data_IF_104751085486
#
_entry.id   IF_104751085486
#
_cell.length_a   1.000
_cell.length_b   1.000
_cell.length_c   1.000
_cell.angle_alpha   90.00
_cell.angle_beta   90.00
_cell.angle_gamma   90.00
#
_symmetry.space_group_name_H-M   'P 1'
#
loop_
_entity.id
_entity.type
_entity.pdbx_description
1 polymer ?
#
# COMPACT_ATOMS: atom_id res chain seq x y z
N UNK A 1 16.57 -10.76 10.57
CA UNK A 1 15.25 -11.92 10.50
C UNK A 1 15.73 -13.22 9.46
N UNK A 2 15.46 -14.16 10.04
CA UNK A 2 15.82 -15.86 8.99
C UNK A 2 14.31 -15.66 8.82
N UNK A 3 13.75 -16.38 7.13
CA UNK A 3 12.57 -16.77 6.77
C UNK A 3 13.34 -18.07 5.97
N UNK A 4 11.80 -19.22 6.04
CA UNK A 4 12.30 -20.43 5.48
C UNK A 4 12.81 -19.96 3.91
N UNK A 5 13.52 -20.54 2.91
CA UNK A 5 13.81 -20.70 1.87
C UNK A 5 12.48 -20.57 0.89
N UNK A 6 11.35 -21.73 1.01
CA UNK A 6 10.47 -21.70 0.30
C UNK A 6 9.34 -21.31 1.07
N UNK A 7 9.16 -20.22 0.70
CA UNK A 7 7.28 -19.74 1.36
C UNK A 7 6.10 -20.60 0.07
N UNK A 8 5.18 -21.35 0.98
CA UNK A 8 4.06 -21.97 0.69
C UNK A 8 3.12 -21.49 1.50
N UNK A 9 3.03 -21.36 2.50
CA UNK A 9 1.79 -20.30 3.52
C UNK A 9 2.15 -18.90 4.02
N UNK A 10 1.44 -17.92 3.41
CA UNK A 10 1.74 -16.81 3.55
C UNK A 10 0.55 -16.25 4.28
N UNK A 11 0.41 -15.59 5.05
CA UNK A 11 -0.54 -14.90 5.75
C UNK A 11 -0.29 -13.21 5.26
N UNK A 12 -1.70 -12.67 4.92
CA UNK A 12 -0.99 -11.44 4.25
C UNK A 12 -2.47 -10.52 4.92
N UNK A 13 -1.83 -9.69 6.24
CA UNK A 13 -2.83 -8.63 6.62
C UNK A 13 -2.57 -7.29 5.97
N UNK A 14 -1.82 -6.79 5.13
CA UNK A 14 -1.47 -5.65 4.45
C UNK A 14 -2.48 -5.59 2.77
N UNK A 15 -3.44 -4.63 2.58
CA UNK A 15 -4.08 -4.69 1.21
C UNK A 15 -2.82 -4.51 0.29
N UNK A 16 -2.26 -3.76 0.64
CA UNK A 16 -1.10 -3.28 -0.85
C UNK A 16 -0.34 -4.36 -1.16
N UNK A 17 -0.13 -5.29 0.02
CA UNK A 17 0.72 -6.57 -0.30
C UNK A 17 -0.09 -7.14 -0.64
N UNK A 18 -1.40 -7.78 -0.58
CA UNK A 18 -2.11 -8.49 -1.52
C UNK A 18 -2.24 -8.73 -2.68
N UNK A 19 -2.69 -6.73 -3.11
CA UNK A 19 -2.42 -6.65 -4.40
C UNK A 19 -1.35 -6.90 -5.42
N UNK A 20 -0.06 -6.77 -4.51
CA UNK A 20 1.58 -6.77 -4.90
C UNK A 20 1.39 -8.42 -5.20
N UNK A 21 0.81 -9.44 -4.44
CA UNK A 21 1.11 -10.64 -4.54
C UNK A 21 -0.38 -11.35 -5.58
N UNK A 22 -1.01 -10.54 -5.74
CA UNK A 22 -2.47 -10.99 -6.43
C UNK A 22 -1.41 -11.06 -8.23
N UNK A 23 -0.56 -9.42 -8.41
CA UNK A 23 -0.37 -9.13 -9.54
C UNK A 23 1.18 -10.21 -9.54
N UNK A 24 1.97 -10.84 -8.94
CA UNK A 24 2.56 -11.72 -8.95
C UNK A 24 2.64 -12.96 -9.47
N UNK A 25 0.85 -13.35 -9.53
CA UNK A 25 0.40 -14.87 -9.55
C UNK A 25 0.99 -15.86 -8.04
N UNK A 26 1.08 -14.63 -7.06
CA UNK A 26 1.44 -15.84 -5.75
C UNK A 26 0.11 -16.04 -4.75
N UNK A 27 -0.84 -15.86 -5.37
CA UNK A 27 -2.48 -16.42 -4.59
C UNK A 27 -2.23 -17.98 -4.10
N UNK A 28 -1.65 -19.24 -5.16
CA UNK A 28 -1.68 -20.24 -4.15
C UNK A 28 -0.54 -20.48 -3.16
N UNK A 29 0.31 -19.19 -2.69
CA UNK A 29 1.27 -20.04 -1.91
C UNK A 29 0.75 -18.41 -0.36
N UNK A 30 -1.10 -18.43 -0.24
CA UNK A 30 -1.58 -17.30 0.15
C UNK A 30 -2.16 -18.21 1.15
N UNK A 31 -2.74 -18.54 2.80
CA UNK A 31 -3.08 -19.08 3.23
C UNK A 31 -4.08 -18.61 4.49
N UNK A 32 -4.25 -17.40 4.03
CA UNK A 32 -4.63 -15.92 4.84
C UNK A 32 -4.70 -14.52 4.73
N UNK A 33 -6.06 -14.03 4.54
CA UNK A 33 -5.76 -12.82 4.18
C UNK A 33 -6.37 -11.46 4.83
N UNK A 34 -6.29 -10.32 4.71
CA UNK A 34 -6.38 -9.61 5.84
C UNK A 34 -8.52 -9.78 6.07
N UNK A 35 -8.83 -9.13 6.88
CA UNK A 35 -10.84 -9.39 6.57
C UNK A 35 -11.47 -8.18 6.40
N UNK A 36 -10.71 -7.43 5.99
CA UNK A 36 -11.80 -6.36 5.55
C UNK A 36 -10.98 -5.72 3.78
N UNK A 37 -10.13 -7.09 3.45
CA UNK A 37 -10.01 -6.75 1.92
C UNK A 37 -10.45 -6.00 1.27
N UNK A 38 -12.26 -6.85 0.76
CA UNK A 38 -13.25 -6.40 0.05
C UNK A 38 -13.52 -4.94 0.00
N UNK A 39 -13.16 -4.04 1.51
CA UNK A 39 -13.42 -2.80 1.20
C UNK A 39 -12.29 -1.94 1.13
N UNK A 40 -10.99 -2.51 1.39
CA UNK A 40 -9.78 -2.00 0.97
C UNK A 40 -9.55 -2.03 -0.63
N UNK A 41 -10.13 -2.70 -1.45
CA UNK A 41 -9.58 -3.48 -2.65
C UNK A 41 -10.33 -3.23 -3.39
N UNK A 42 -11.84 -2.73 -3.39
CA UNK A 42 -13.28 -2.78 -3.85
C UNK A 42 -13.76 -3.94 -3.91
N UNK A 43 -15.28 -4.00 -3.97
CA UNK A 43 -15.71 -5.39 -4.12
C UNK A 43 -15.53 -5.81 -5.29
N UNK A 44 -15.22 -5.19 -6.49
CA UNK A 44 -15.50 -5.77 -7.52
C UNK A 44 -13.78 -6.32 -7.97
N UNK A 45 -12.41 -6.51 -7.25
CA UNK A 45 -11.51 -7.48 -6.76
C UNK A 45 -11.45 -9.00 -6.95
N UNK A 46 -12.77 -9.10 -5.99
CA UNK A 46 -12.87 -11.05 -6.62
C UNK A 46 -13.32 -11.17 -7.91
N UNK A 47 -13.71 -10.45 -8.84
CA UNK A 47 -13.29 -10.73 -9.90
C UNK A 47 -11.74 -11.05 -10.95
N UNK A 48 -10.60 -10.77 -10.23
CA UNK A 48 -9.42 -11.17 -10.52
C UNK A 48 -9.02 -11.34 -9.77
N UNK A 49 -9.05 -11.92 -8.44
CA UNK A 49 -8.63 -13.01 -7.36
C UNK A 49 -9.87 -13.93 -6.50
N UNK A 50 -10.86 -14.58 -7.35
CA UNK A 50 -12.00 -15.38 -6.91
C UNK A 50 -11.54 -15.95 -5.48
N UNK A 51 -10.82 -16.25 -5.63
CA UNK A 51 -9.98 -17.37 -4.25
C UNK A 51 -10.22 -16.81 -3.54
N UNK A 52 -9.69 -15.58 -2.86
CA UNK A 52 -9.77 -15.09 -1.50
C UNK A 52 -11.04 -14.59 -0.61
N UNK A 53 -12.45 -15.25 -1.20
CA UNK A 53 -13.59 -15.10 -0.78
C UNK A 53 -13.72 -16.51 -0.05
N UNK A 54 -12.72 -17.13 -0.43
CA UNK A 54 -12.54 -18.59 0.75
C UNK A 54 -11.19 -18.88 1.37
N UNK A 55 -10.66 -17.85 1.24
CA UNK A 55 -9.56 -17.61 2.61
C UNK A 55 -9.92 -17.40 3.80
N UNK A 56 -8.77 -17.71 4.63
CA UNK A 56 -9.30 -17.85 6.04
C UNK A 56 -9.02 -16.36 6.38
N UNK A 57 -9.83 -15.23 7.43
CA UNK A 57 -9.14 -14.49 7.99
C UNK A 57 -8.90 -14.09 9.16
N UNK A 58 -7.52 -14.30 9.60
CA UNK A 58 -7.32 -14.25 10.84
C UNK A 58 -7.12 -13.05 11.63
N UNK A 59 -7.23 -11.65 10.75
CA UNK A 59 -6.70 -10.28 10.89
C UNK A 59 -7.23 -9.39 10.08
N UNK A 60 -6.66 -7.98 10.48
CA UNK A 60 -6.48 -6.82 9.61
C UNK A 60 -5.65 -6.34 9.86
N UNK A 61 -5.25 -4.55 9.31
CA UNK A 61 -4.72 -3.70 9.81
C UNK A 61 -4.11 -3.54 11.20
N UNK A 62 -4.87 -3.80 11.85
CA UNK A 62 -4.39 -3.44 13.49
C UNK A 62 -4.72 -4.06 14.41
N UNK A 63 -5.41 -5.28 14.22
CA UNK A 63 -5.68 -6.33 15.24
C UNK A 63 -5.42 -8.17 14.14
N UNK A 64 -5.12 -9.25 15.49
CA UNK A 64 -4.98 -9.84 14.95
C UNK A 64 -5.34 -11.30 15.49
N UNK A 65 -6.25 -12.67 15.27
CA UNK A 65 -6.56 -13.29 16.58
C UNK A 65 -5.39 -14.62 16.43
N UNK A 66 -4.76 -15.03 17.37
CA UNK A 66 -3.23 -15.84 17.31
C UNK A 66 -3.90 -17.00 17.14
N UNK A 67 -4.65 -17.51 17.69
CA UNK A 67 -5.38 -19.18 17.80
C UNK A 67 -5.65 -19.30 15.91
N UNK A 68 -6.78 -17.99 15.18
CA UNK A 68 -6.91 -18.45 13.70
C UNK A 68 -5.96 -18.59 13.18
N UNK A 69 -4.52 -17.41 13.55
CA UNK A 69 -3.42 -17.48 12.74
C UNK A 69 -2.76 -18.86 12.92
N UNK A 70 -2.71 -19.72 14.13
CA UNK A 70 -1.62 -20.67 14.16
C UNK A 70 -2.54 -21.59 13.37
N UNK A 71 -3.79 -21.98 13.45
CA UNK A 71 -4.67 -23.12 12.47
C UNK A 71 -3.84 -23.12 11.02
N UNK A 72 -3.87 -21.76 10.67
CA UNK A 72 -3.11 -21.65 9.42
C UNK A 72 -1.47 -22.13 9.15
N UNK A 73 -1.25 -22.36 10.33
CA UNK A 73 0.39 -22.72 9.96
C UNK A 73 1.50 -22.43 9.26
N UNK A 74 1.24 -20.50 9.14
CA UNK A 74 1.95 -20.00 8.31
C UNK A 74 3.53 -20.45 8.41
N UNK A 75 4.19 -20.07 7.42
CA UNK A 75 5.47 -19.84 6.88
C UNK A 75 5.94 -18.40 7.66
N UNK A 76 5.03 -17.40 7.23
CA UNK A 76 5.30 -15.98 7.17
C UNK A 76 3.99 -14.73 7.14
N UNK A 77 4.26 -13.63 8.02
CA UNK A 77 3.12 -13.07 7.87
C UNK A 77 3.51 -12.16 7.84
N UNK A 78 3.03 -11.46 6.50
CA UNK A 78 2.87 -9.54 5.83
C UNK A 78 1.63 -8.74 6.58
N UNK A 79 2.79 -7.71 7.07
CA UNK A 79 1.73 -6.45 8.63
C UNK A 79 2.04 -5.41 7.42
N UNK A 80 1.55 -4.43 7.68
CA UNK A 80 2.15 -2.74 7.66
C UNK A 80 3.44 -2.26 8.24
N UNK A 81 3.58 -1.71 7.78
CA UNK A 81 4.96 -1.00 8.62
C UNK A 81 4.73 0.29 10.09
N UNK A 82 3.02 0.46 9.65
CA UNK A 82 2.49 1.10 10.73
C UNK A 82 1.30 0.39 11.52
N UNK A 83 1.73 -1.23 11.45
CA UNK A 83 0.73 -1.96 12.40
C UNK A 83 0.65 -1.55 13.92
N UNK A 84 -0.01 -2.24 15.03
CA UNK A 84 0.62 -2.16 16.11
C UNK A 84 1.45 -2.48 16.70
N UNK A 85 2.52 -2.05 17.75
CA UNK A 85 4.21 -2.73 18.36
C UNK A 85 3.57 -4.07 18.52
N UNK A 86 2.11 -4.21 19.75
CA UNK A 86 1.56 -5.22 20.44
C UNK A 86 1.56 -6.41 19.19
N UNK A 87 0.58 -6.19 18.53
CA UNK A 87 0.27 -6.99 17.21
C UNK A 87 1.09 -7.91 16.16
N UNK A 88 1.93 -6.68 16.47
CA UNK A 88 3.78 -7.13 15.46
C UNK A 88 4.53 -8.45 16.88
N UNK A 89 4.15 -7.91 17.74
CA UNK A 89 4.83 -8.52 19.27
C UNK A 89 4.27 -10.01 19.05
N UNK A 90 2.92 -10.10 19.04
CA UNK A 90 1.89 -10.89 19.37
C UNK A 90 2.20 -12.14 18.48
N UNK A 91 2.66 -12.01 17.31
CA UNK A 91 2.80 -12.71 16.49
C UNK A 91 4.14 -13.39 15.76
N UNK A 92 5.21 -12.59 16.81
CA UNK A 92 6.68 -13.03 16.65
C UNK A 92 6.78 -13.37 17.90
N UNK A 93 6.25 -13.61 18.86
CA UNK A 93 6.27 -14.36 20.04
C UNK A 93 5.67 -15.65 19.50
N UNK A 94 4.94 -16.01 18.83
CA UNK A 94 4.89 -17.53 18.25
C UNK A 94 5.81 -18.09 17.77
N UNK A 95 6.91 -17.67 17.37
CA UNK A 95 8.42 -17.62 16.65
C UNK A 95 7.82 -17.88 15.17
N UNK A 96 6.79 -17.02 14.77
CA UNK A 96 6.47 -16.67 12.80
C UNK A 96 7.27 -15.76 12.58
N UNK A 97 7.84 -15.58 11.65
CA UNK A 97 8.81 -14.60 10.80
C UNK A 97 7.16 -13.48 10.52
N UNK A 98 7.76 -12.38 10.59
CA UNK A 98 6.47 -10.56 10.46
C UNK A 98 7.65 -10.14 9.56
N UNK A 99 6.89 -9.60 7.83
CA UNK A 99 7.47 -9.03 7.60
C UNK A 99 6.62 -7.79 7.73
N UNK A 100 7.22 -6.69 8.09
CA UNK A 100 6.62 -5.38 7.98
C UNK A 100 6.87 -4.37 6.25
N UNK A 101 5.84 -4.31 5.64
CA UNK A 101 5.94 -3.51 4.76
C UNK A 101 5.33 -2.10 4.28
N UNK A 102 6.91 -1.56 4.17
CA UNK A 102 6.54 0.00 3.80
C UNK A 102 6.65 -0.18 2.37
N UNK A 103 5.38 0.62 1.71
CA UNK A 103 5.99 0.98 0.06
C UNK A 103 6.69 2.94 -0.09
N UNK A 104 7.23 2.93 1.00
CA UNK A 104 8.03 4.09 0.54
C UNK A 104 9.25 4.40 1.54
N UNK A 105 10.44 4.84 1.00
CA UNK A 105 11.43 5.10 2.17
C UNK A 105 11.19 6.46 2.80
N UNK A 106 12.11 6.86 3.55
CA UNK A 106 12.54 7.83 4.49
C UNK A 106 12.34 7.68 6.07
N UNK A 107 12.26 8.67 6.72
CA UNK A 107 11.85 8.12 7.86
C UNK A 107 10.95 7.65 8.65
N UNK A 108 10.71 7.11 9.44
CA UNK A 108 9.44 6.35 10.62
C UNK A 108 9.49 7.24 11.46
N UNK A 109 9.78 8.28 11.91
CA UNK A 109 8.95 9.22 13.01
C UNK A 109 7.58 9.56 12.89
N UNK A 110 6.82 9.43 11.95
CA UNK A 110 5.66 9.48 11.40
C UNK A 110 5.23 8.86 10.34
N UNK A 111 5.20 6.97 10.45
CA UNK A 111 4.33 6.47 9.45
C UNK A 111 3.12 6.70 8.85
N UNK A 112 2.11 7.78 9.44
CA UNK A 112 1.02 8.00 9.37
C UNK A 112 0.76 9.42 8.25
N UNK A 113 1.91 10.02 8.69
CA UNK A 113 1.75 11.56 7.92
C UNK A 113 3.23 12.10 7.64
N UNK A 114 3.73 11.21 6.88
CA UNK A 114 5.37 11.35 6.76
C UNK A 114 6.01 13.19 6.31
N UNK A 115 6.92 13.26 6.82
CA UNK A 115 7.54 14.16 6.26
C UNK A 115 8.82 14.16 5.27
N UNK A 116 8.52 14.24 3.97
CA UNK A 116 9.70 14.08 2.73
C UNK A 116 9.76 14.81 2.31
N UNK A 117 11.36 15.05 2.16
CA UNK A 117 12.39 16.30 1.17
C UNK A 117 12.03 16.05 0.21
N UNK A 118 11.59 15.20 -0.79
CA UNK A 118 11.40 14.48 -2.15
C UNK A 118 10.82 13.29 -1.64
N UNK A 119 9.20 13.74 -1.99
CA UNK A 119 7.80 12.38 -2.11
C UNK A 119 7.93 11.83 -3.01
N UNK A 120 8.65 12.57 -4.10
CA UNK A 120 8.46 11.39 -5.41
C UNK A 120 9.16 10.13 -5.81
N UNK A 121 10.86 10.85 -5.27
CA UNK A 121 11.53 9.70 -5.19
C UNK A 121 11.36 8.40 -3.83
N UNK A 122 11.30 8.98 -2.80
CA UNK A 122 10.68 8.24 -1.68
C UNK A 122 9.73 7.09 -1.68
N UNK A 123 8.53 7.46 -2.72
CA UNK A 123 7.53 6.31 -3.14
C UNK A 123 7.78 6.19 -4.43
N UNK A 124 8.50 5.98 -5.16
CA UNK A 124 9.07 5.44 -6.60
C UNK A 124 10.30 4.30 -5.63
N UNK A 125 10.90 4.47 -5.10
CA UNK A 125 12.03 3.56 -4.26
C UNK A 125 11.21 2.63 -2.99
N UNK A 126 10.21 3.40 -2.74
CA UNK A 126 9.99 2.48 -1.60
C UNK A 126 8.83 1.11 -2.28
N UNK A 127 8.40 2.17 -3.36
CA UNK A 127 7.48 0.64 -4.27
C UNK A 127 8.13 -0.48 -4.81
N UNK A 128 9.36 0.06 -5.35
CA UNK A 128 10.45 -0.59 -6.01
C UNK A 128 10.62 -1.60 -5.19
N UNK A 129 11.32 -1.48 -3.80
CA UNK A 129 12.02 -2.25 -3.12
C UNK A 129 10.75 -3.25 -2.42
N UNK A 130 9.59 -2.52 -2.04
CA UNK A 130 8.71 -3.61 -1.79
C UNK A 130 7.94 -4.58 -2.67
N UNK A 131 7.96 -4.10 -3.70
CA UNK A 131 7.41 -5.05 -4.96
C UNK A 131 8.85 -5.95 -5.06
N UNK A 132 9.91 -5.57 -4.94
CA UNK A 132 10.89 -6.36 -5.27
C UNK A 132 11.16 -7.76 -4.18
N UNK A 133 11.04 -6.48 -2.44
CA UNK A 133 10.83 -8.20 -1.33
C UNK A 133 9.34 -8.96 -1.70
N UNK A 134 8.61 -8.85 -1.81
CA UNK A 134 7.46 -9.44 -1.68
C UNK A 134 7.52 -10.71 -2.76
N UNK A 135 7.99 -9.87 -3.94
CA UNK A 135 8.58 -10.83 -4.76
C UNK A 135 9.50 -12.04 -5.01
N UNK A 136 10.79 -11.60 -4.08
CA UNK A 136 11.75 -12.39 -3.29
C UNK A 136 11.18 -13.40 -2.72
N UNK A 137 10.11 -13.19 -1.55
CA UNK A 137 9.61 -14.02 -0.50
C UNK A 137 9.06 -14.94 -1.24
N UNK A 138 7.84 -14.88 -2.62
CA UNK A 138 6.99 -15.69 -3.29
C UNK A 138 7.89 -16.18 -4.25
N UNK A 139 8.92 -15.92 -4.41
CA UNK A 139 10.23 -16.76 -5.74
C UNK A 139 9.33 -16.50 -7.23
N UNK A 140 9.08 -15.12 -7.31
CA UNK A 140 8.72 -14.46 -8.12
C UNK A 140 9.39 -13.45 -8.76
N UNK A 141 11.03 -13.24 -8.61
CA UNK A 141 11.25 -11.85 -9.32
C UNK A 141 11.53 -11.89 -10.31
N UNK A 142 10.98 -12.43 -11.31
CA UNK A 142 11.23 -12.19 -13.25
C UNK A 142 9.40 -11.49 -12.93
N UNK A 143 8.64 -11.51 -12.28
CA UNK A 143 7.49 -11.38 -12.18
C UNK A 143 7.41 -9.73 -11.48
N UNK A 144 8.11 -9.62 -10.82
CA UNK A 144 8.06 -8.31 -9.73
C UNK A 144 9.23 -7.25 -10.57
N UNK A 145 10.11 -7.85 -11.90
CA UNK A 145 11.31 -6.76 -12.44
C UNK A 145 10.08 -6.60 -13.46
N UNK A 146 9.11 -7.41 -14.18
CA UNK A 146 8.23 -6.66 -14.97
C UNK A 146 7.14 -5.90 -14.70
N UNK A 147 6.58 -5.96 -12.89
CA UNK A 147 5.54 -5.56 -12.78
C UNK A 147 6.06 -3.68 -12.36
N UNK A 148 7.25 -4.09 -11.94
CA UNK A 148 8.19 -2.35 -11.27
C UNK A 148 8.06 -1.78 -13.17
N UNK A 149 8.84 -2.37 -14.19
CA UNK A 149 9.03 -1.77 -15.49
C UNK A 149 7.92 -1.32 -15.79
N UNK A 150 6.68 -2.18 -15.84
CA UNK A 150 5.15 -1.59 -15.90
C UNK A 150 4.51 -0.78 -15.86
N UNK A 151 4.90 -0.25 -14.10
CA UNK A 151 4.36 0.39 -13.52
C UNK A 151 5.14 2.29 -13.82
N UNK A 152 6.71 1.85 -13.66
CA UNK A 152 7.36 3.11 -14.13
C UNK A 152 7.13 3.60 -15.66
N UNK A 153 6.59 2.57 -16.27
CA UNK A 153 6.27 2.82 -18.04
C UNK A 153 5.12 3.36 -18.25
N UNK A 154 4.11 3.05 -17.70
CA UNK A 154 2.91 3.78 -17.70
C UNK A 154 2.94 5.25 -17.51
N UNK A 155 3.92 5.24 -16.30
CA UNK A 155 4.19 6.87 -15.52
C UNK A 155 4.54 7.90 -16.29
N UNK A 156 5.79 7.36 -17.00
CA UNK A 156 6.72 7.78 -17.78
C UNK A 156 5.75 8.38 -18.98
N UNK A 157 4.90 7.58 -19.47
CA UNK A 157 3.79 7.72 -20.53
C UNK A 157 2.81 8.91 -20.37
N UNK A 158 2.20 9.32 -19.13
CA UNK A 158 1.72 9.98 -18.79
C UNK A 158 2.58 11.27 -18.39
N UNK A 159 3.68 11.12 -17.91
CA UNK A 159 4.56 12.45 -18.03
C UNK A 159 4.55 12.85 -19.41
N UNK A 160 5.17 12.46 -20.61
CA UNK A 160 5.31 12.98 -21.91
C UNK A 160 3.90 13.16 -22.69
N UNK A 161 2.85 12.70 -22.27
CA UNK A 161 1.62 13.42 -22.75
C UNK A 161 1.30 14.66 -22.06
N UNK A 162 1.35 14.43 -20.91
CA UNK A 162 0.97 15.41 -20.11
C UNK A 162 1.85 17.02 -20.31
N UNK A 163 2.92 16.88 -20.98
CA UNK A 163 3.96 17.56 -21.44
C UNK A 163 4.49 18.89 -20.08
N UNK A 164 4.68 19.75 -21.15
CA UNK A 164 5.03 20.85 -19.88
C UNK A 164 3.65 21.63 -19.63
N UNK A 165 2.18 20.98 -19.22
CA UNK A 165 1.10 21.83 -18.87
C UNK A 165 1.84 23.19 -17.76
N UNK A 166 1.93 24.63 -18.13
CA UNK A 166 2.10 25.08 -16.45
C UNK A 166 1.38 24.79 -15.34
N UNK A 167 1.58 25.03 -14.19
CA UNK A 167 0.85 25.01 -13.25
C UNK A 167 -0.53 25.48 -12.75
N UNK A 168 -0.47 26.81 -13.67
CA UNK A 168 -1.42 28.01 -13.90
C UNK A 168 -2.58 27.06 -14.63
N UNK A 169 -2.00 25.72 -15.73
CA UNK A 169 -3.35 25.51 -16.53
C UNK A 169 -3.65 24.57 -15.83
N UNK A 170 -3.01 24.06 -14.96
CA UNK A 170 -3.80 22.58 -14.61
C UNK A 170 -5.11 22.49 -13.99
N UNK A 171 -5.68 21.63 -14.19
CA UNK A 171 -7.10 21.47 -13.50
C UNK A 171 -7.08 21.51 -12.01
N UNK A 172 -7.66 22.13 -11.43
CA UNK A 172 -7.69 22.46 -9.80
C UNK A 172 -8.28 21.29 -9.62
N UNK A 173 -7.91 20.65 -8.65
CA UNK A 173 -8.48 19.44 -7.97
C UNK A 173 -8.53 19.17 -6.64
N UNK A 174 -9.49 18.83 -5.97
CA UNK A 174 -10.32 18.34 -4.93
C UNK A 174 -10.38 16.97 -4.82
N UNK A 175 -9.79 16.61 -4.25
CA UNK A 175 -10.27 15.00 -3.74
C UNK A 175 -11.02 14.81 -2.09
N UNK A 176 -12.39 14.94 -2.64
CA UNK A 176 -13.17 14.48 -1.52
C UNK A 176 -13.65 13.54 -0.49
N UNK A 177 -13.71 12.97 0.20
CA UNK A 177 -13.91 11.84 1.00
C UNK A 177 -14.54 12.62 1.82
N UNK A 178 -14.76 10.93 2.60
CA UNK A 178 -16.09 11.20 3.77
C UNK A 178 -15.80 12.20 4.30
N UNK A 179 -16.70 13.09 5.42
CA UNK A 179 -16.62 13.62 6.45
C UNK A 179 -15.44 14.95 5.86
N UNK A 180 -15.71 15.82 5.04
CA UNK A 180 -14.46 16.60 4.59
C UNK A 180 -12.70 15.90 4.85
N UNK A 181 -12.51 14.66 4.83
CA UNK A 181 -11.50 14.40 5.03
C UNK A 181 -10.48 14.59 3.45
N UNK A 182 -9.45 14.79 3.24
CA UNK A 182 -8.68 14.92 2.09
C UNK A 182 -7.29 15.20 2.26
N UNK A 183 -6.70 14.94 0.98
CA UNK A 183 -5.11 14.18 0.94
C UNK A 183 -4.40 15.71 0.38
N UNK A 184 -3.39 16.15 1.06
CA UNK A 184 -2.28 17.10 0.69
C UNK A 184 -1.30 16.55 0.40
N UNK A 185 -0.32 16.88 0.87
CA UNK A 185 1.06 17.05 0.46
C UNK A 185 1.49 15.80 1.81
N UNK A 186 2.43 14.97 0.54
CA UNK A 186 3.36 13.94 1.90
C UNK A 186 2.59 12.45 2.30
N UNK A 187 1.61 12.54 0.91
CA UNK A 187 0.71 11.21 0.63
C UNK A 187 0.64 11.08 -0.84
N UNK A 188 0.80 9.85 -0.94
CA UNK A 188 1.24 8.98 -2.39
C UNK A 188 -0.18 9.40 -3.35
N UNK A 189 -1.35 9.87 -2.60
CA UNK A 189 -2.86 10.15 -3.46
C UNK A 189 -2.81 11.37 -3.61
N UNK A 190 -2.01 12.50 -2.92
CA UNK A 190 -1.77 13.78 -3.50
C UNK A 190 -1.16 13.64 -4.60
N UNK A 191 0.25 12.92 -4.59
CA UNK A 191 1.16 12.68 -5.97
C UNK A 191 0.42 12.58 -6.85
N UNK A 192 -0.55 11.41 -7.09
CA UNK A 192 -1.12 10.82 -7.95
C UNK A 192 -2.19 11.82 -8.60
N UNK A 193 -2.29 12.61 -8.30
CA UNK A 193 -3.35 14.04 -8.46
C UNK A 193 -2.22 14.84 -9.58
N UNK A 194 -1.41 14.97 -9.00
CA UNK A 194 -0.07 15.34 -9.83
C UNK A 194 0.53 14.78 -11.03
N UNK A 195 0.49 13.52 -11.00
CA UNK A 195 1.17 12.60 -11.56
C UNK A 195 0.12 12.40 -12.90
N UNK A 196 -1.23 12.73 -12.66
CA UNK A 196 -2.03 12.72 -13.36
C UNK A 196 -2.82 14.41 -14.42
N UNK A 197 -1.79 15.35 -13.67
CA UNK A 197 -1.62 16.90 -14.35
C UNK A 197 -2.30 17.74 -14.11
N UNK A 198 -3.12 16.98 -12.89
CA UNK A 198 -4.06 18.20 -11.88
C UNK A 198 -3.20 19.20 -11.00
N UNK A 199 -3.92 19.85 -10.08
CA UNK A 199 -3.40 21.11 -9.25
C UNK A 199 -4.13 20.27 -8.43
N UNK A 200 -3.85 19.47 -6.89
CA UNK A 200 -4.75 19.73 -5.46
C UNK A 200 -4.44 20.70 -4.61
N UNK A 201 -5.69 21.16 -5.20
CA UNK A 201 -5.87 22.67 -4.03
C UNK A 201 -5.44 22.55 -2.74
N UNK A 202 -5.46 21.44 -2.12
CA UNK A 202 -5.08 21.34 -0.42
C UNK A 202 -3.22 21.07 -0.50
N UNK A 203 -2.88 20.91 -1.49
CA UNK A 203 -1.48 20.09 -1.36
C UNK A 203 -0.65 21.72 -0.20
N UNK A 204 -1.01 23.06 -0.44
CA UNK A 204 -0.01 24.15 0.31
C UNK A 204 -0.88 24.09 1.75
N UNK A 205 -1.60 23.77 2.10
CA UNK A 205 -2.74 24.07 3.56
C UNK A 205 -2.34 22.67 4.37
N UNK A 206 -2.78 21.52 3.74
CA UNK A 206 -2.97 19.95 3.99
C UNK A 206 -1.42 19.29 4.18
N UNK A 207 -0.84 18.57 5.11
CA UNK A 207 -0.29 17.84 5.03
C UNK A 207 -0.52 16.43 5.91
N UNK A 208 -0.02 15.43 4.89
CA UNK A 208 -1.22 14.03 5.17
C UNK A 208 -2.66 14.12 4.65
N UNK A 209 -3.49 13.38 5.69
CA UNK A 209 -4.87 13.12 5.37
C UNK A 209 -5.28 13.64 6.37
N UNK A 210 -6.20 14.96 6.57
CA UNK A 210 -6.83 15.49 7.19
C UNK A 210 -8.14 15.78 6.84
N UNK A 211 -9.11 16.22 7.81
CA UNK A 211 -10.94 16.75 7.85
C UNK A 211 -10.18 18.04 7.94
N UNK A 212 -11.12 19.10 6.72
CA UNK A 212 -11.33 19.95 6.45
C UNK A 212 -12.50 20.58 6.52
N UNK A 213 -12.59 22.35 6.84
CA UNK A 213 -13.67 22.69 6.87
C UNK A 213 -14.48 23.17 5.71
N UNK A 214 -15.44 23.33 5.24
CA UNK A 214 -16.59 24.10 4.05
C UNK A 214 -15.63 25.22 3.76
N UNK A 215 -15.36 26.20 4.57
CA UNK A 215 -14.71 27.53 4.11
C UNK A 215 -13.68 27.02 3.60
N UNK A 216 -12.87 26.30 3.88
CA UNK A 216 -11.02 25.84 3.15
C UNK A 216 -11.66 25.40 1.54
N UNK A 217 -12.68 24.22 1.79
CA UNK A 217 -13.33 23.90 -0.28
C UNK A 217 -13.61 24.97 -0.81
N UNK A 218 -14.39 25.91 -0.20
CA UNK A 218 -14.69 27.32 -1.16
C UNK A 218 -13.41 28.29 -1.08
N UNK A 219 -12.42 28.45 -0.35
CA UNK A 219 -11.09 29.33 -0.84
C UNK A 219 -10.18 28.85 -1.51
N UNK A 220 -10.54 27.31 -2.09
CA UNK A 220 -9.47 26.83 -2.96
C UNK A 220 -10.37 26.74 -4.19
#
# INVERSE_FOLDING_TARGET
>A
MTIPDHIQRAVVLQHQTLNIAVQLDATKQIVGVLSNWKKQLGQNYVRLAPELEKMAMPGDLNSVNIESLLELKPDVVFVTNYAPPEMIKQIADTGIPVIAISLRTGSDKDKLNPTLDDEDNAYNEGLTQGIELIAQVFEKEKQGKELVKAAFANRKMLAERLGNIPADKRVRTYMANPDLNTYGSGKYTGLMLEHAGAYNVAAATVKGFKQVSMENVLEW
#
